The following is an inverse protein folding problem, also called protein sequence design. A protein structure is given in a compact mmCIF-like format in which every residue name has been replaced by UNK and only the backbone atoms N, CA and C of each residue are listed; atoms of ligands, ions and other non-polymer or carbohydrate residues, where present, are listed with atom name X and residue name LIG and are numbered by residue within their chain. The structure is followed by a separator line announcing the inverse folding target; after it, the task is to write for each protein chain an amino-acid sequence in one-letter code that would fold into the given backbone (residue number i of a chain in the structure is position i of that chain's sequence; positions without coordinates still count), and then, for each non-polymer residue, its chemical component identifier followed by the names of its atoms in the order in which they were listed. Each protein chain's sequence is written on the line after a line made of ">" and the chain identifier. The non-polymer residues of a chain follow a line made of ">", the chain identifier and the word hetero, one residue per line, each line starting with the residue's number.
data_IF_409527597613
#
_entry.id   IF_409527597613
#
_cell.length_a   1.000
_cell.length_b   1.000
_cell.length_c   1.000
_cell.angle_alpha   90.00
_cell.angle_beta   90.00
_cell.angle_gamma   90.00
#
_symmetry.space_group_name_H-M   'P 1'
#
loop_
_entity.id
_entity.type
_entity.pdbx_description
1 polymer ?
#
# COMPACT_ATOMS: atom_id res chain seq x y z
N UNK A 1 -15.53 24.27 5.93
CA UNK A 1 -15.19 23.77 4.48
C UNK A 1 -13.76 23.23 4.48
N UNK A 2 -12.74 24.62 4.07
CA UNK A 2 -11.56 24.95 4.06
C UNK A 2 -10.96 23.67 4.94
N UNK A 3 -10.86 23.26 6.42
CA UNK A 3 -10.19 22.67 7.03
C UNK A 3 -10.59 20.49 7.25
N UNK A 4 -11.63 20.38 6.08
CA UNK A 4 -12.05 19.15 6.11
C UNK A 4 -11.71 18.43 5.15
N UNK A 5 -11.21 19.13 4.14
CA UNK A 5 -10.90 18.73 2.73
C UNK A 5 -9.54 17.83 2.87
N UNK A 6 -8.65 18.88 3.34
CA UNK A 6 -7.45 18.22 3.49
C UNK A 6 -7.60 16.84 4.63
N UNK A 7 -8.74 17.04 5.80
CA UNK A 7 -8.73 15.69 6.51
C UNK A 7 -9.15 14.23 5.99
N UNK A 8 -10.06 14.63 4.57
CA UNK A 8 -10.56 13.81 4.12
C UNK A 8 -9.47 13.15 3.04
N UNK A 9 -8.53 14.09 2.76
CA UNK A 9 -7.36 13.32 2.02
C UNK A 9 -6.39 12.70 2.32
N UNK A 10 -5.93 13.47 3.87
CA UNK A 10 -5.37 12.57 5.21
C UNK A 10 -5.48 11.12 5.57
N UNK A 11 -7.56 11.28 5.72
CA UNK A 11 -8.18 9.84 5.90
C UNK A 11 -8.21 8.86 4.25
N UNK A 12 -8.61 9.24 3.54
CA UNK A 12 -8.66 8.57 2.53
C UNK A 12 -7.44 8.00 1.69
N UNK A 13 -6.33 8.94 2.08
CA UNK A 13 -4.67 8.27 1.45
C UNK A 13 -4.50 6.97 2.30
N UNK A 14 -4.40 7.31 4.25
CA UNK A 14 -4.17 6.70 4.84
C UNK A 14 -4.50 4.81 4.56
N UNK A 15 -6.23 5.45 4.91
CA UNK A 15 -6.77 3.72 4.54
C UNK A 15 -7.03 3.27 3.25
N UNK A 16 -6.34 3.82 1.98
CA UNK A 16 -5.52 3.62 0.92
C UNK A 16 -4.80 2.32 1.12
N UNK A 17 -3.66 2.72 1.52
CA UNK A 17 -2.24 2.20 2.17
C UNK A 17 -2.69 1.17 3.12
N UNK A 18 -3.72 0.97 4.32
CA UNK A 18 -3.77 0.25 4.79
C UNK A 18 -4.82 -1.23 4.44
N UNK A 19 -5.17 -0.51 3.40
CA UNK A 19 -6.06 -2.09 3.07
C UNK A 19 -5.16 -2.64 1.92
N UNK A 20 -4.87 -2.18 1.28
CA UNK A 20 -3.67 -2.05 0.16
C UNK A 20 -2.25 -3.01 0.95
N UNK A 21 -1.97 -2.75 2.00
CA UNK A 21 -1.36 -3.08 3.25
C UNK A 21 -1.55 -4.68 3.53
N UNK A 22 -2.99 -4.66 3.97
CA UNK A 22 -3.35 -5.53 4.79
C UNK A 22 -3.81 -6.92 3.88
N UNK A 23 -4.14 -6.30 2.40
CA UNK A 23 -4.59 -7.38 1.61
C UNK A 23 -3.64 -8.16 0.68
N UNK A 24 -1.96 -8.13 1.31
CA UNK A 24 -1.45 -9.09 0.74
C UNK A 24 -1.15 -10.25 1.80
N UNK A 25 -1.64 -10.20 2.74
CA UNK A 25 -1.99 -11.09 4.04
C UNK A 25 -2.93 -12.30 3.38
N UNK A 26 -3.51 -12.01 2.56
CA UNK A 26 -4.70 -13.21 1.94
C UNK A 26 -3.90 -13.97 0.99
N UNK A 27 -2.80 -13.70 0.53
CA UNK A 27 -1.71 -14.79 -0.10
C UNK A 27 -1.57 -15.83 0.84
N UNK A 28 -0.99 -15.40 2.26
CA UNK A 28 -0.29 -16.09 3.15
C UNK A 28 -1.50 -16.71 3.66
N UNK A 29 -2.87 -16.58 3.60
CA UNK A 29 -4.22 -16.93 4.48
C UNK A 29 -4.51 -18.08 3.37
N UNK A 30 -4.41 -17.95 2.15
CA UNK A 30 -4.78 -18.65 0.96
C UNK A 30 -3.98 -20.00 0.82
N UNK A 31 -2.58 -19.63 1.27
CA UNK A 31 -1.85 -20.58 1.48
C UNK A 31 -1.85 -21.72 2.38
N UNK A 32 -1.86 -20.75 3.64
CA UNK A 32 -2.47 -21.48 4.62
C UNK A 32 -3.41 -22.65 4.93
N UNK A 33 -4.62 -22.29 4.15
CA UNK A 33 -6.02 -22.77 3.79
C UNK A 33 -5.54 -23.97 2.13
N UNK A 34 -4.87 -24.32 1.91
CA UNK A 34 -4.29 -24.99 0.58
C UNK A 34 -5.36 -24.35 -0.60
N UNK A 35 -5.51 -23.28 -0.45
CA UNK A 35 -6.64 -22.56 -1.30
C UNK A 35 -5.44 -20.92 -1.88
N UNK A 36 -4.80 -21.27 -2.77
CA UNK A 36 -3.98 -19.92 -2.73
C UNK A 36 -4.40 -19.13 -4.15
N UNK A 37 -5.27 -20.17 -5.25
CA UNK A 37 -5.90 -18.89 -5.99
C UNK A 37 -7.07 -18.22 -5.37
N UNK A 38 -7.60 -19.28 -4.44
CA UNK A 38 -8.89 -17.85 -3.62
C UNK A 38 -8.11 -17.04 -2.43
N UNK A 39 -6.90 -17.30 -1.92
CA UNK A 39 -6.13 -16.23 -1.20
C UNK A 39 -5.62 -15.17 -2.65
N UNK A 40 -5.11 -15.04 -3.64
CA UNK A 40 -5.17 -13.81 -4.77
C UNK A 40 -6.06 -13.37 -5.09
N UNK A 41 -7.51 -14.27 -5.26
CA UNK A 41 -8.92 -13.57 -5.54
C UNK A 41 -9.45 -12.32 -4.58
N UNK A 42 -8.87 -12.79 -2.76
CA UNK A 42 -9.40 -11.73 -1.96
C UNK A 42 -8.53 -11.04 -2.28
N UNK A 43 -6.89 -11.21 -2.45
CA UNK A 43 -6.07 -10.04 -2.43
C UNK A 43 -6.57 -8.69 -3.78
N UNK A 44 -7.03 -9.21 -4.87
CA UNK A 44 -7.29 -8.56 -6.00
C UNK A 44 -8.91 -7.62 -5.62
N UNK A 45 -10.18 -8.17 -5.19
CA UNK A 45 -11.06 -7.80 -4.56
C UNK A 45 -10.68 -6.82 -3.80
N UNK A 46 -9.61 -6.81 -2.69
CA UNK A 46 -9.38 -5.72 -1.73
C UNK A 46 -8.61 -4.68 -2.78
N UNK A 47 -7.60 -4.45 -3.63
CA UNK A 47 -7.41 -4.04 -4.33
C UNK A 47 -7.87 -2.93 -5.82
N UNK A 48 -8.86 -3.95 -5.78
CA UNK A 48 -9.89 -2.94 -6.43
C UNK A 48 -10.81 -2.38 -5.88
N UNK A 49 -11.12 -2.43 -5.04
CA UNK A 49 -12.40 -1.60 -4.16
C UNK A 49 -10.92 -0.36 -3.51
N UNK A 50 -9.79 -0.30 -3.17
CA UNK A 50 -8.84 0.76 -3.18
C UNK A 50 -8.23 1.37 -4.39
N UNK A 51 -9.04 0.87 -5.40
CA UNK A 51 -8.70 1.68 -6.46
C UNK A 51 -9.92 2.97 -6.58
N UNK A 52 -10.97 2.45 -6.57
CA UNK A 52 -12.50 2.82 -6.71
C UNK A 52 -12.05 4.29 -5.38
N UNK A 53 -11.62 4.29 -4.03
CA UNK A 53 -10.85 5.18 -2.92
C UNK A 53 -10.40 6.09 -3.86
N UNK A 54 -9.24 5.52 -4.41
CA UNK A 54 -8.23 6.17 -5.28
C UNK A 54 -8.78 7.43 -6.13
N UNK A 55 -9.73 6.65 -6.99
CA UNK A 55 -10.43 7.94 -7.86
C UNK A 55 -11.35 8.70 -6.73
N UNK A 56 -11.68 8.14 -5.91
CA UNK A 56 -12.51 9.38 -5.16
C UNK A 56 -11.60 10.92 -5.01
N UNK A 57 -10.09 10.39 -4.55
CA UNK A 57 -9.09 10.96 -3.72
C UNK A 57 -9.33 11.97 -4.60
N UNK A 58 -8.82 11.81 -6.24
CA UNK A 58 -7.91 12.74 -7.21
C UNK A 58 -8.73 13.95 -6.76
N UNK A 59 -10.55 13.65 -7.40
CA UNK A 59 -11.33 15.26 -7.22
C UNK A 59 -11.28 15.81 -5.63
N UNK A 60 -10.82 15.01 -4.79
CA UNK A 60 -10.89 16.00 -3.45
C UNK A 60 -9.33 17.19 -3.82
N UNK A 61 -7.91 16.48 -4.20
CA UNK A 61 -6.69 16.64 -4.60
C UNK A 61 -7.11 18.04 -5.58
N UNK A 62 -7.78 17.53 -6.44
CA UNK A 62 -8.57 18.57 -7.65
C UNK A 62 -8.66 20.19 -7.17
N UNK A 63 -9.69 19.65 -6.67
CA UNK A 63 -10.28 20.81 -6.54
C UNK A 63 -9.23 22.06 -5.00
N UNK A 64 -8.95 21.09 -4.40
CA UNK A 64 -7.62 21.99 -3.45
C UNK A 64 -6.55 22.58 -4.55
N UNK A 65 -6.28 22.61 -5.75
CA UNK A 65 -5.68 22.68 -6.39
C UNK A 65 -6.37 24.18 -7.21
N UNK A 66 -7.73 24.38 -7.36
CA UNK A 66 -8.33 24.71 -7.91
C UNK A 66 -8.89 25.93 -7.20
N UNK A 67 -8.58 25.89 -5.99
CA UNK A 67 -8.80 26.61 -4.92
C UNK A 67 -7.45 27.45 -4.40
N UNK A 68 -6.25 26.97 -4.76
CA UNK A 68 -5.44 27.78 -4.50
C UNK A 68 -4.62 27.81 -3.00
N UNK A 69 -5.14 26.95 -2.27
CA UNK A 69 -4.55 26.57 -0.92
C UNK A 69 -3.13 26.76 -0.71
N UNK A 70 -2.59 27.27 -0.04
CA UNK A 70 -1.30 28.00 0.50
C UNK A 70 -0.38 26.24 0.41
N UNK A 71 0.60 26.49 -0.35
CA UNK A 71 1.49 25.40 -0.52
C UNK A 71 1.81 25.05 0.62
N UNK A 72 2.12 25.98 1.89
CA UNK A 72 2.54 25.22 3.02
C UNK A 72 1.66 24.32 3.50
N UNK A 73 0.19 24.74 3.68
CA UNK A 73 -0.94 23.84 4.03
C UNK A 73 -0.85 22.77 2.74
N UNK A 74 -0.74 22.52 1.97
CA UNK A 74 -0.52 21.34 1.15
C UNK A 74 0.75 20.62 1.06
N UNK A 75 1.88 21.03 1.88
CA UNK A 75 3.19 20.34 2.17
C UNK A 75 2.75 19.63 3.51
N UNK A 76 2.38 19.89 4.19
CA UNK A 76 1.75 20.10 5.99
C UNK A 76 0.66 18.51 5.74
N UNK A 77 -0.66 18.74 4.78
CA UNK A 77 -1.48 17.86 4.93
C UNK A 77 -0.75 16.29 3.68
N UNK A 78 0.15 16.21 2.35
CA UNK A 78 0.71 15.75 2.27
C UNK A 78 1.50 14.75 3.34
N UNK A 79 2.44 15.56 4.15
CA UNK A 79 3.22 14.94 5.10
C UNK A 79 2.18 14.09 6.40
N UNK A 80 1.36 14.89 6.71
CA UNK A 80 0.42 14.24 7.44
C UNK A 80 -0.58 13.30 6.85
N UNK A 81 -0.73 13.02 5.62
CA UNK A 81 -1.26 11.94 4.92
C UNK A 81 0.06 10.20 5.21
N UNK A 82 0.64 10.50 4.47
CA UNK A 82 1.95 9.77 4.33
C UNK A 82 2.28 9.16 5.85
N UNK A 83 2.26 10.30 6.81
CA UNK A 83 2.22 9.86 8.56
C UNK A 83 1.14 9.06 8.29
N UNK A 84 -0.19 9.04 8.44
CA UNK A 84 -1.28 8.48 8.78
C UNK A 84 -1.14 7.18 8.17
N UNK A 85 -0.56 6.90 6.72
CA UNK A 85 -0.77 5.62 6.27
C UNK A 85 0.35 5.19 6.79
N UNK A 86 1.53 5.64 6.94
CA UNK A 86 2.77 5.03 7.83
C UNK A 86 2.25 3.80 9.49
N UNK A 87 1.82 5.32 9.92
CA UNK A 87 1.03 4.69 11.24
C UNK A 87 -0.09 3.71 11.30
N UNK A 88 -1.08 3.92 10.51
CA UNK A 88 -2.13 2.30 10.04
C UNK A 88 -1.48 1.37 9.44
N UNK A 89 -0.02 1.37 8.60
CA UNK A 89 0.63 -0.06 8.26
C UNK A 89 1.47 -0.81 9.28
N UNK A 90 1.65 0.28 10.81
CA UNK A 90 2.24 -0.42 11.31
C UNK A 90 1.19 -0.84 12.35
N UNK A 91 0.22 -0.69 12.73
CA UNK A 91 -0.60 -0.90 13.06
C UNK A 91 -0.78 -2.56 12.31
N UNK A 92 -1.37 -2.37 11.30
CA UNK A 92 -1.03 -3.63 10.10
C UNK A 92 0.09 -4.40 10.55
N UNK A 93 0.87 -4.53 10.63
CA UNK A 93 2.11 -5.24 10.99
C UNK A 93 1.75 -5.25 11.99
N UNK A 94 1.56 -4.75 13.28
CA UNK A 94 0.97 -5.28 14.51
C UNK A 94 0.13 -6.76 14.69
N UNK A 95 -1.51 -6.12 13.87
CA UNK A 95 -2.28 -6.77 13.93
C UNK A 95 -1.92 -7.83 12.87
N UNK A 96 -1.39 -8.23 12.12
CA UNK A 96 -1.23 -9.05 11.24
C UNK A 96 -1.29 -10.61 11.65
N UNK A 97 -1.18 -11.43 12.93
CA UNK A 97 -1.41 -12.64 12.75
C UNK A 97 -2.58 -12.77 13.16
N UNK A 98 -3.57 -11.76 13.71
CA UNK A 98 -5.27 -12.11 13.92
C UNK A 98 -5.66 -12.10 13.11
N UNK A 99 -5.38 -10.84 11.76
CA UNK A 99 -5.41 -10.86 10.33
C UNK A 99 -5.40 -11.56 9.71
N UNK A 100 -4.38 -12.48 9.57
CA UNK A 100 -3.82 -13.89 8.48
C UNK A 100 -4.78 -14.93 8.86
N UNK A 101 -5.17 -14.80 10.72
CA UNK A 101 -6.29 -16.05 10.87
C UNK A 101 -7.78 -15.61 10.80
N UNK A 102 -7.87 -14.46 10.93
CA UNK A 102 -9.37 -14.23 10.09
C UNK A 102 -9.80 -14.44 8.75
N UNK A 103 -8.64 -13.99 7.71
CA UNK A 103 -8.82 -14.70 6.33
C UNK A 103 -8.42 -15.64 5.89
N UNK A 104 -7.63 -16.48 7.02
CA UNK A 104 -7.42 -18.18 7.12
C UNK A 104 -8.94 -18.68 7.37
N UNK A 105 -9.33 -18.47 8.35
CA UNK A 105 -10.97 -19.07 9.12
C UNK A 105 -12.08 -18.93 7.70
N UNK A 106 -11.64 -17.42 7.59
CA UNK A 106 -12.89 -17.39 5.86
C UNK A 106 -12.82 -17.82 4.97
N UNK A 107 -11.11 -18.62 4.50
CA UNK A 107 -11.30 -19.18 3.52
C UNK A 107 -11.82 -20.82 3.61
N UNK A 108 -10.80 -21.05 5.08
CA UNK A 108 -11.51 -22.39 5.26
C UNK A 108 -12.65 -23.07 6.11
N UNK A 109 -13.26 -21.68 6.17
CA UNK A 109 -15.08 -22.27 6.24
C UNK A 109 -15.75 -22.30 4.86
N UNK A 110 -15.28 -21.98 4.36
CA UNK A 110 -15.94 -21.62 2.96
C UNK A 110 -15.61 -23.16 2.23
N UNK A 111 -14.63 -23.76 2.22
CA UNK A 111 -13.80 -24.96 1.67
C UNK A 111 -14.50 -26.58 3.23
N UNK A 112 -14.98 -26.10 3.91
CA UNK A 112 -15.61 -26.97 4.95
C UNK A 112 -14.67 -27.51 5.65
N UNK A 113 -13.98 -26.94 6.21
CA UNK A 113 -12.50 -26.87 7.18
C UNK A 113 -12.44 -26.51 8.61
N UNK A 114 -11.75 -27.07 9.75
CA UNK A 114 -11.72 -26.52 10.81
C UNK A 114 -11.03 -25.35 10.97
N UNK A 115 -11.31 -24.61 11.87
CA UNK A 115 -11.09 -23.33 11.97
C UNK A 115 -9.85 -23.58 12.94
N UNK A 116 -8.21 -22.47 12.64
CA UNK A 116 -7.27 -22.33 13.38
C UNK A 116 -7.16 -21.35 14.19
N UNK A 117 -6.27 -21.27 15.54
CA UNK A 117 -6.18 -20.47 16.61
C UNK A 117 -4.47 -19.50 15.79
N UNK A 118 -5.09 -18.46 15.93
CA UNK A 118 -3.94 -17.16 16.04
C UNK A 118 -2.65 -18.20 16.27
N UNK A 119 -2.20 -18.82 17.52
CA UNK A 119 -1.05 -18.91 18.42
C UNK A 119 -0.61 -20.42 16.84
N UNK A 120 -1.49 -21.56 16.55
CA UNK A 120 -1.01 -22.32 15.66
C UNK A 120 -0.19 -21.85 14.36
N UNK A 121 -1.33 -20.90 13.80
CA UNK A 121 -0.82 -19.90 12.17
C UNK A 121 0.41 -19.15 13.14
N UNK A 122 1.01 -18.36 13.99
CA UNK A 122 1.88 -18.03 14.53
C UNK A 122 3.08 -18.87 14.39
N UNK A 123 3.01 -20.13 15.11
CA UNK A 123 3.76 -21.03 15.13
C UNK A 123 4.31 -21.29 13.93
N UNK A 124 3.49 -21.69 13.14
CA UNK A 124 3.54 -22.28 11.58
C UNK A 124 4.41 -21.16 10.66
N UNK A 125 4.00 -20.00 10.80
CA UNK A 125 4.58 -18.69 9.90
C UNK A 125 6.34 -18.51 10.59
N UNK A 126 6.14 -18.23 12.25
CA UNK A 126 7.55 -17.94 12.80
C UNK A 126 8.90 -19.13 12.29
N UNK A 127 8.10 -20.40 11.27
CA UNK A 127 9.56 -21.29 11.38
C UNK A 127 10.74 -20.47 10.24
N UNK A 128 11.56 -20.71 10.61
CA UNK A 128 12.94 -20.32 9.58
C UNK A 128 12.74 -20.15 8.22
N UNK A 129 12.74 -19.40 7.46
CA UNK A 129 12.89 -19.00 6.02
C UNK A 129 14.36 -19.20 5.14
N UNK A 130 14.45 -19.92 4.22
CA UNK A 130 15.55 -19.49 3.31
C UNK A 130 15.60 -18.81 2.20
N UNK A 131 15.39 -17.33 2.46
CA UNK A 131 14.97 -16.42 1.45
C UNK A 131 15.90 -15.60 1.45
N UNK A 132 16.00 -14.64 -0.29
CA UNK A 132 16.63 -13.12 -0.27
C UNK A 132 15.57 -12.00 0.19
N UNK A 133 15.65 -12.31 1.26
CA UNK A 133 14.27 -10.82 2.14
C UNK A 133 14.91 -9.47 1.63
N UNK A 134 16.10 -9.24 1.70
CA UNK A 134 16.49 -8.00 1.58
C UNK A 134 16.30 -7.61 -0.05
N UNK A 135 16.45 -8.70 -0.84
CA UNK A 135 16.36 -8.45 -2.20
C UNK A 135 14.90 -7.83 -2.72
N UNK A 136 13.77 -8.32 -2.09
CA UNK A 136 13.03 -8.28 -1.97
C UNK A 136 12.37 -7.10 -1.59
N UNK A 137 12.65 -6.81 -0.36
CA UNK A 137 12.34 -5.82 0.45
C UNK A 137 12.91 -4.51 -0.29
N UNK A 138 13.90 -4.34 -0.86
CA UNK A 138 14.54 -3.22 -1.77
C UNK A 138 14.16 -2.99 -3.01
N UNK A 139 13.76 -3.93 -3.56
CA UNK A 139 12.85 -3.89 -5.01
C UNK A 139 11.27 -3.10 -4.36
N UNK A 140 10.40 -4.06 -3.80
CA UNK A 140 9.52 -3.75 -3.49
C UNK A 140 9.81 -2.03 -2.89
N UNK A 141 10.25 -1.41 -2.12
CA UNK A 141 10.16 -0.29 -1.81
C UNK A 141 10.31 0.90 -2.83
N UNK A 142 11.66 0.48 -4.12
CA UNK A 142 11.30 1.09 -5.29
C UNK A 142 10.01 1.25 -5.84
N UNK A 143 9.43 0.22 -6.13
CA UNK A 143 8.40 -0.01 -6.83
C UNK A 143 7.32 0.72 -5.64
N UNK A 144 6.80 0.78 -4.41
CA UNK A 144 5.82 1.37 -3.59
C UNK A 144 6.48 2.59 -3.52
N UNK A 145 7.83 3.47 -4.21
CA UNK A 145 7.94 4.81 -3.66
C UNK A 145 7.51 5.56 -4.62
N UNK A 146 6.87 5.28 -6.15
CA UNK A 146 6.30 5.81 -6.66
C UNK A 146 4.89 5.92 -6.48
N UNK A 147 4.42 4.64 -6.10
CA UNK A 147 3.04 4.53 -5.31
C UNK A 147 2.50 5.96 -4.42
N UNK A 148 3.27 5.95 -3.98
CA UNK A 148 3.35 6.45 -2.27
C UNK A 148 3.40 8.16 -2.66
N UNK A 149 4.09 8.03 -3.21
CA UNK A 149 5.07 10.26 -3.44
C UNK A 149 4.24 10.91 -4.80
N UNK A 150 3.87 9.59 -5.99
CA UNK A 150 3.71 10.33 -7.26
C UNK A 150 2.50 11.03 -7.42
N UNK A 151 1.25 10.75 -6.85
CA UNK A 151 0.13 11.63 -6.90
C UNK A 151 0.24 12.88 -6.03
N UNK A 152 0.78 12.90 -4.87
CA UNK A 152 0.72 14.13 -3.80
C UNK A 152 1.84 14.85 -4.29
N UNK A 153 2.91 14.52 -4.91
CA UNK A 153 3.76 15.19 -5.80
C UNK A 153 3.38 15.82 -6.93
N UNK A 154 2.80 15.57 -7.68
CA UNK A 154 1.70 15.77 -9.18
C UNK A 154 1.40 16.83 -8.35
N UNK A 155 0.20 16.24 -7.54
CA UNK A 155 -1.17 17.75 -6.95
C UNK A 155 -0.41 18.73 -6.12
N UNK A 156 0.83 18.29 -5.62
CA UNK A 156 2.13 19.72 -5.28
C UNK A 156 2.18 20.62 -6.68
N UNK A 157 3.06 20.25 -7.66
CA UNK A 157 3.12 21.19 -8.53
C UNK A 157 1.89 21.03 -9.65
N UNK A 158 0.97 20.58 -9.62
CA UNK A 158 -0.14 21.60 -10.32
C UNK A 158 -0.78 22.52 -9.21
N UNK A 159 -0.44 22.44 -8.25
CA UNK A 159 -0.91 23.52 -7.41
C UNK A 159 0.49 25.25 -7.39
N UNK A 160 1.84 24.54 -7.47
CA UNK A 160 2.47 25.75 -7.89
C UNK A 160 2.72 25.84 -9.21
N UNK A 161 2.71 25.17 -10.17
CA UNK A 161 2.30 25.59 -11.82
C UNK A 161 1.21 25.67 -12.39
N UNK A 162 0.30 26.89 -11.64
CA UNK A 162 -1.33 26.70 -12.09
C UNK A 162 -2.01 26.47 -13.28
N UNK A 163 -0.78 27.42 -14.28
CA UNK A 163 -1.03 27.75 -15.24
C UNK A 163 -1.24 25.91 -16.35
N UNK A 164 -0.55 25.32 -15.45
CA UNK A 164 -0.58 24.10 -16.17
C UNK A 164 -1.04 22.73 -15.77
N UNK A 165 -2.30 22.96 -14.65
CA UNK A 165 -3.01 22.26 -13.35
C UNK A 165 -3.28 20.91 -14.34
N UNK A 166 -3.78 20.95 -15.05
CA UNK A 166 -4.54 19.69 -15.90
C UNK A 166 -3.35 19.24 -16.34
N UNK A 167 -2.65 19.74 -17.23
CA UNK A 167 -1.72 19.29 -17.84
C UNK A 167 -0.59 17.95 -16.62
N UNK A 168 -0.09 18.61 -15.35
CA UNK A 168 0.62 18.10 -14.41
C UNK A 168 -0.07 17.10 -13.31
N UNK A 169 -1.41 17.31 -13.33
CA UNK A 169 -2.18 16.43 -12.27
C UNK A 169 -2.65 14.85 -13.12
N UNK A 170 -3.02 15.24 -14.60
CA UNK A 170 -2.46 14.27 -15.49
C UNK A 170 -1.53 13.27 -15.50
N UNK A 171 -0.37 14.02 -15.03
CA UNK A 171 0.94 12.91 -15.28
C UNK A 171 0.99 12.01 -13.42
N UNK A 172 -0.05 12.52 -12.65
CA UNK A 172 -0.01 11.63 -11.39
C UNK A 172 -0.54 9.91 -11.82
N UNK A 173 -1.54 9.95 -12.99
CA UNK A 173 -1.96 8.85 -13.52
C UNK A 173 -1.03 8.17 -14.22
N UNK A 174 0.06 8.73 -14.98
CA UNK A 174 1.24 7.88 -15.61
C UNK A 174 1.58 7.72 -15.08
N UNK A 175 2.55 8.10 -13.66
CA UNK A 175 2.99 8.01 -12.74
C UNK A 175 2.54 6.46 -11.69
N UNK A 176 1.21 6.76 -11.56
CA UNK A 176 0.84 5.48 -11.71
C UNK A 176 0.82 4.26 -12.17
N UNK A 177 0.27 4.34 -12.96
CA UNK A 177 0.20 3.62 -14.43
C UNK A 177 1.86 3.00 -14.45
N UNK A 178 2.89 3.22 -14.41
CA UNK A 178 4.36 3.19 -14.43
C UNK A 178 4.72 2.03 -12.65
N UNK A 179 3.99 2.89 -11.86
CA UNK A 179 3.75 1.67 -10.26
C UNK A 179 3.23 0.58 -11.32
N UNK A 180 2.15 0.75 -11.55
CA UNK A 180 1.44 -0.24 -11.41
C UNK A 180 1.89 -1.52 -12.08
N UNK A 181 2.43 -1.44 -13.37
CA UNK A 181 3.21 -2.05 -14.30
C UNK A 181 4.38 -2.44 -14.05
N UNK A 182 5.07 -1.81 -12.98
CA UNK A 182 6.20 -2.50 -12.20
C UNK A 182 6.06 -3.21 -11.21
N UNK A 183 4.59 -3.41 -10.28
CA UNK A 183 3.90 -4.15 -9.22
C UNK A 183 3.77 -5.27 -10.07
N UNK A 184 3.01 -5.37 -11.35
CA UNK A 184 2.36 -6.53 -12.03
C UNK A 184 3.10 -7.52 -12.53
N UNK A 185 4.07 -6.71 -13.45
CA UNK A 185 4.91 -7.02 -14.01
C UNK A 185 6.48 -7.91 -13.65
N UNK A 186 6.81 -7.24 -12.41
CA UNK A 186 7.69 -7.54 -11.64
C UNK A 186 7.65 -8.00 -10.29
N UNK A 187 6.96 -7.62 -9.33
CA UNK A 187 7.26 -8.00 -8.00
C UNK A 187 6.06 -8.97 -8.18
N UNK A 188 4.87 -8.55 -8.52
CA UNK A 188 3.53 -10.03 -8.81
C UNK A 188 4.03 -11.35 -9.10
N UNK A 189 4.80 -11.48 -10.09
CA UNK A 189 4.97 -13.02 -10.46
C UNK A 189 6.03 -13.32 -10.16
N UNK A 190 7.26 -12.81 -9.30
CA UNK A 190 7.99 -13.50 -7.88
C UNK A 190 7.75 -13.88 -6.85
N UNK A 191 6.46 -13.00 -6.19
CA UNK A 191 5.54 -13.21 -4.90
C UNK A 191 4.74 -14.92 -5.65
N UNK A 192 4.08 -14.84 -6.20
CA UNK A 192 3.03 -15.51 -7.40
C UNK A 192 4.35 -16.84 -7.19
N UNK A 193 5.26 -17.39 -7.83
CA UNK A 193 6.45 -18.17 -7.87
C UNK A 193 6.68 -19.05 -6.27
N UNK A 194 6.87 -17.79 -5.38
CA UNK A 194 7.29 -18.30 -4.00
C UNK A 194 5.58 -18.75 -3.52
N UNK A 195 4.63 -18.36 -3.65
CA UNK A 195 3.43 -18.81 -3.32
C UNK A 195 3.27 -20.57 -3.68
N UNK A 196 3.52 -20.91 -5.36
CA UNK A 196 2.92 -21.70 -5.58
C UNK A 196 4.08 -22.97 -5.40
N UNK A 197 5.69 -22.73 -5.29
CA UNK A 197 6.44 -23.87 -4.87
C UNK A 197 6.87 -23.76 -3.71
N UNK A 198 6.43 -22.69 -2.55
CA UNK A 198 7.27 -22.74 -0.96
C UNK A 198 6.51 -23.16 -0.60
N UNK A 199 6.55 -23.62 1.01
CA UNK A 199 6.01 -23.78 2.54
C UNK A 199 5.19 -22.63 2.41
N UNK A 200 4.37 -22.59 3.93
CA UNK A 200 3.33 -21.26 4.02
C UNK A 200 4.54 -20.08 4.72
N UNK A 201 5.66 -20.61 5.75
CA UNK A 201 6.34 -19.86 6.34
C UNK A 201 7.62 -19.11 5.13
N UNK A 202 7.78 -19.36 4.32
CA UNK A 202 8.72 -18.87 3.44
C UNK A 202 7.61 -17.96 2.87
N UNK A 203 6.33 -18.44 2.02
CA UNK A 203 5.27 -17.27 1.93
C UNK A 203 5.11 -16.09 2.95
N UNK A 204 5.03 -16.40 3.56
CA UNK A 204 4.90 -15.24 4.76
C UNK A 204 6.07 -14.39 4.91
N UNK A 205 7.58 -14.88 4.96
CA UNK A 205 8.41 -14.44 5.55
C UNK A 205 8.78 -13.52 3.99
N UNK A 206 8.45 -13.83 2.68
CA UNK A 206 8.51 -13.00 1.06
C UNK A 206 7.62 -11.76 1.20
N UNK A 207 6.33 -12.00 1.83
CA UNK A 207 4.99 -11.35 1.96
C UNK A 207 5.31 -10.09 2.84
N UNK A 208 6.38 -10.60 4.02
CA UNK A 208 6.89 -9.95 5.47
C UNK A 208 7.89 -8.46 4.46
N UNK A 209 8.75 -9.43 3.78
CA UNK A 209 9.74 -8.72 3.60
C UNK A 209 9.36 -7.24 1.88
N UNK A 210 8.52 -8.01 1.22
CA UNK A 210 7.94 -6.89 0.97
C UNK A 210 6.74 -5.72 1.30
N UNK A 211 6.19 -5.88 2.49
CA UNK A 211 5.57 -5.24 2.82
C UNK A 211 6.39 -4.17 3.77
N UNK A 212 7.72 -4.90 4.50
CA UNK A 212 8.28 -4.53 5.08
C UNK A 212 9.60 -2.90 4.56
N UNK A 213 9.49 -3.36 2.83
CA UNK A 213 10.07 -2.52 1.46
C UNK A 213 9.32 -1.59 1.73
N UNK A 214 7.61 -1.73 1.51
CA UNK A 214 6.48 -1.10 1.30
C UNK A 214 6.47 -0.11 2.76
N UNK A 215 6.91 -0.42 3.62
CA UNK A 215 6.68 0.75 5.22
C UNK A 215 8.21 1.76 5.14
N UNK A 216 9.41 0.91 4.86
CA UNK A 216 10.26 1.99 4.74
C UNK A 216 10.01 3.09 3.02
N UNK A 217 9.52 2.43 2.21
CA UNK A 217 8.87 3.72 1.33
C UNK A 217 8.04 4.59 1.65
N UNK A 218 7.10 3.63 2.28
CA UNK A 218 5.50 5.28 2.85
C UNK A 218 6.18 5.93 4.04
N UNK A 219 6.94 5.48 4.84
CA UNK A 219 7.21 5.91 6.35
C UNK A 219 8.39 7.17 6.58
N UNK A 220 9.53 6.32 5.85
CA UNK A 220 10.57 7.62 5.48
C UNK A 220 11.28 7.86 3.78
N UNK A 221 11.06 7.57 2.92
CA UNK A 221 11.22 7.67 1.73
C UNK A 221 10.67 8.54 0.89
N UNK A 222 9.50 8.15 1.17
CA UNK A 222 8.04 9.15 0.43
C UNK A 222 8.20 10.43 1.26
N UNK A 223 7.96 10.52 2.41
CA UNK A 223 8.34 12.15 3.28
C UNK A 223 9.30 12.49 3.21
N UNK A 224 10.50 12.30 3.33
CA UNK A 224 12.04 12.56 3.18
C UNK A 224 11.77 13.29 1.38
N UNK A 225 11.56 12.64 0.44
CA UNK A 225 11.43 13.16 -0.53
C UNK A 225 10.55 14.31 -1.45
N UNK A 226 9.39 13.70 -0.35
CA UNK A 226 7.91 15.17 -0.88
C UNK A 226 8.53 16.07 -0.09
N UNK A 227 9.11 16.27 1.51
CA UNK A 227 9.63 17.41 1.71
C UNK A 227 10.76 17.76 1.47
N UNK A 228 11.70 17.31 1.13
CA UNK A 228 12.78 17.75 0.09
C UNK A 228 12.56 18.65 -1.24
N UNK A 229 11.75 17.63 -1.77
CA UNK A 229 11.16 18.90 -3.03
C UNK A 229 10.23 19.95 -2.42
N UNK A 230 9.44 19.68 -1.78
CA UNK A 230 8.10 20.86 -2.01
C UNK A 230 8.46 21.83 -1.08
N UNK A 231 9.56 21.78 0.08
CA UNK A 231 10.27 22.97 1.17
C UNK A 231 10.52 24.20 -0.01
N UNK A 232 11.17 23.84 -1.12
CA UNK A 232 11.94 24.97 -2.46
C UNK A 232 10.70 25.69 -2.45
N UNK A 233 9.57 25.52 -2.58
CA UNK A 233 8.45 26.18 -3.00
C UNK A 233 7.35 27.01 -1.82
N UNK A 234 7.63 27.06 -0.62
CA UNK A 234 7.39 27.20 0.40
C UNK A 234 7.68 28.27 0.52
#
# INVERSE_FOLDING_TARGET
>A
MMTLLPLLVIASYSIIHLLEYLSYYARVAGRMAGKPVTGYAIQNATTTVTRFFYLALMPLLGFLVDKQVPTSLYLQMGLAAMFGAALLSLLGYWLRYSWIALLTNAVRKRAGQPPLRVEEIRTALEAPASLPKKRIALLAAIVFLCYCLGVLLSYFFALVFHEYRSTISQLSGLINGVATVLLTFVLEPRIAGIVDARPTHDVYHAIQAMLNGRLIAIGLLAPALFFGVCIGFV
#
